data_IF_192325660729
#
_entry.id   IF_192325660729
#
_cell.length_a   1.000
_cell.length_b   1.000
_cell.length_c   1.000
_cell.angle_alpha   90.00
_cell.angle_beta   90.00
_cell.angle_gamma   90.00
#
_symmetry.space_group_name_H-M   'P 1'
#
loop_
_entity.id
_entity.type
_entity.pdbx_description
1 polymer ?
#
# COMPACT_ATOMS: atom_id res chain seq x y z
N UNK A 1 16.28 -14.61 -53.33
CA UNK A 1 16.50 -14.36 -51.60
C UNK A 1 16.14 -13.99 -50.96
N UNK A 2 14.74 -13.23 -51.48
CA UNK A 2 13.72 -12.21 -50.68
C UNK A 2 13.10 -13.15 -49.60
N UNK A 3 12.64 -14.44 -50.08
CA UNK A 3 11.89 -15.61 -49.23
C UNK A 3 12.48 -16.26 -48.21
N UNK A 4 14.03 -16.25 -48.21
CA UNK A 4 14.91 -17.24 -48.03
C UNK A 4 14.61 -15.95 -46.30
N UNK A 5 14.74 -14.54 -46.40
CA UNK A 5 14.80 -13.43 -45.31
C UNK A 5 13.60 -14.15 -44.76
N UNK A 6 12.14 -13.57 -45.75
CA UNK A 6 11.12 -13.70 -44.68
C UNK A 6 11.09 -14.77 -44.13
N UNK A 7 11.67 -16.27 -44.40
CA UNK A 7 11.14 -17.51 -43.80
C UNK A 7 12.20 -17.59 -42.69
N UNK A 8 12.90 -17.12 -42.38
CA UNK A 8 14.58 -16.66 -41.59
C UNK A 8 13.54 -15.68 -40.44
N UNK A 9 13.15 -14.93 -40.85
CA UNK A 9 12.33 -13.74 -40.21
C UNK A 9 11.48 -14.35 -39.11
N UNK A 10 10.39 -15.18 -39.81
CA UNK A 10 9.48 -15.82 -38.77
C UNK A 10 10.13 -16.68 -38.30
N UNK A 11 10.98 -17.68 -38.53
CA UNK A 11 11.34 -18.98 -37.29
C UNK A 11 12.01 -17.95 -36.46
N UNK A 12 12.93 -16.96 -36.68
CA UNK A 12 13.44 -15.88 -35.60
C UNK A 12 12.18 -15.51 -34.47
N UNK A 13 11.02 -15.12 -35.02
CA UNK A 13 10.18 -14.25 -33.88
C UNK A 13 9.59 -15.38 -33.12
N UNK A 14 9.41 -16.59 -34.04
CA UNK A 14 8.71 -17.49 -33.03
C UNK A 14 9.65 -18.13 -32.28
N UNK A 15 10.74 -18.49 -32.19
CA UNK A 15 12.13 -18.89 -31.26
C UNK A 15 12.06 -17.41 -30.11
N UNK A 16 12.06 -16.43 -30.78
CA UNK A 16 12.06 -15.18 -29.40
C UNK A 16 10.84 -15.56 -28.72
N UNK A 17 9.63 -15.73 -29.42
CA UNK A 17 8.33 -15.50 -28.30
C UNK A 17 8.20 -17.17 -27.56
N UNK A 18 8.71 -17.92 -27.52
CA UNK A 18 9.02 -18.91 -27.23
C UNK A 18 10.09 -18.79 -25.85
N UNK A 19 11.25 -18.46 -26.24
CA UNK A 19 12.24 -18.34 -25.31
C UNK A 19 11.63 -17.18 -24.49
N UNK A 20 10.64 -16.08 -24.81
CA UNK A 20 10.29 -15.24 -23.93
C UNK A 20 9.30 -15.36 -23.09
N UNK A 21 8.38 -16.31 -23.55
CA UNK A 21 7.69 -17.27 -22.71
C UNK A 21 8.37 -18.59 -21.70
N UNK A 22 9.00 -18.80 -22.11
CA UNK A 22 9.97 -20.13 -21.33
C UNK A 22 10.32 -18.76 -19.75
N UNK A 23 11.09 -17.60 -20.40
CA UNK A 23 11.48 -16.66 -19.04
C UNK A 23 10.63 -16.52 -18.23
N UNK A 24 9.42 -16.24 -18.81
CA UNK A 24 7.89 -15.79 -18.23
C UNK A 24 7.53 -16.98 -17.41
N UNK A 25 7.32 -18.36 -17.88
CA UNK A 25 7.20 -19.24 -17.49
C UNK A 25 7.84 -19.85 -15.95
N UNK A 26 9.52 -19.61 -16.67
CA UNK A 26 10.45 -19.64 -15.23
C UNK A 26 10.61 -19.14 -13.86
N UNK A 27 10.20 -17.57 -14.07
CA UNK A 27 9.85 -16.69 -13.46
C UNK A 27 8.73 -16.67 -12.26
N UNK A 28 7.69 -17.55 -13.42
CA UNK A 28 6.47 -17.45 -12.75
C UNK A 28 6.13 -17.89 -11.15
N UNK A 29 6.78 -17.20 -10.47
CA UNK A 29 6.16 -17.68 -8.84
C UNK A 29 4.78 -17.89 -8.47
N UNK A 30 4.17 -18.72 -8.45
CA UNK A 30 2.92 -19.21 -7.93
C UNK A 30 2.71 -17.85 -6.34
N UNK A 31 1.63 -17.23 -6.33
CA UNK A 31 1.99 -16.24 -5.18
C UNK A 31 1.38 -17.41 -3.95
N UNK A 32 1.96 -16.86 -2.64
CA UNK A 32 1.52 -17.74 -1.45
C UNK A 32 0.29 -17.41 -0.95
N UNK A 33 0.03 -18.25 -0.31
CA UNK A 33 -1.62 -18.23 0.38
C UNK A 33 -1.80 -16.72 0.92
N UNK A 34 -0.96 -16.06 1.15
CA UNK A 34 -0.73 -14.77 1.72
C UNK A 34 -0.97 -13.78 0.98
N UNK A 35 -0.09 -13.52 -0.50
CA UNK A 35 -0.91 -12.81 -1.39
C UNK A 35 -1.33 -12.94 -1.94
N UNK A 36 -2.53 -14.29 -2.17
CA UNK A 36 -3.49 -14.59 -2.70
C UNK A 36 -4.74 -13.62 -2.28
N UNK A 37 -4.48 -13.83 -0.82
CA UNK A 37 -5.94 -13.12 0.12
C UNK A 37 -5.36 -11.36 -0.06
N UNK A 38 -4.31 -11.24 -0.17
CA UNK A 38 -4.20 -10.25 -0.03
C UNK A 38 -4.36 -10.08 -1.76
N UNK A 39 -4.45 -10.32 -2.50
CA UNK A 39 -4.80 -9.93 -3.83
C UNK A 39 -5.93 -10.37 -4.22
N UNK A 40 -6.83 -10.98 -3.83
CA UNK A 40 -8.30 -11.05 -3.94
C UNK A 40 -8.98 -9.80 -3.05
N UNK A 41 -8.20 -9.21 -2.15
CA UNK A 41 -9.01 -8.03 -1.08
C UNK A 41 -7.12 -7.41 -0.75
N UNK A 42 -7.32 -6.40 -1.36
CA UNK A 42 -6.39 -5.54 -1.09
C UNK A 42 -6.72 -4.66 -0.18
N UNK A 43 -5.86 -4.56 1.17
CA UNK A 43 -6.33 -3.79 1.97
C UNK A 43 -5.91 -2.51 1.60
N UNK A 44 -7.03 -1.48 1.98
CA UNK A 44 -7.04 -0.08 1.35
C UNK A 44 -6.80 0.84 2.57
N UNK A 45 -6.00 1.87 2.18
CA UNK A 45 -5.33 2.89 3.23
C UNK A 45 -6.01 4.06 2.70
N UNK A 46 -6.57 4.42 4.32
CA UNK A 46 -7.30 5.61 4.14
C UNK A 46 -6.08 6.66 5.11
N UNK A 47 -5.82 8.03 3.93
CA UNK A 47 -4.77 8.75 4.74
C UNK A 47 -5.80 10.36 5.37
N UNK A 48 -5.78 10.31 6.89
CA UNK A 48 -6.81 11.56 7.25
C UNK A 48 -5.38 12.09 7.89
N UNK A 49 -6.05 13.74 7.52
CA UNK A 49 -5.41 15.12 8.23
C UNK A 49 -5.82 15.78 9.72
N UNK A 50 -4.94 15.89 10.74
CA UNK A 50 -5.51 16.19 11.88
C UNK A 50 -4.77 18.07 12.12
N UNK A 51 -5.52 18.70 12.53
CA UNK A 51 -4.68 20.36 12.36
C UNK A 51 -3.56 20.57 13.54
N UNK A 52 -3.15 21.37 13.73
CA UNK A 52 -2.02 21.97 14.27
C UNK A 52 -2.45 21.62 15.60
N UNK A 53 -2.99 21.81 16.62
CA UNK A 53 -3.20 21.78 17.53
C UNK A 53 -3.87 20.77 18.34
N UNK A 54 -3.30 19.25 17.51
CA UNK A 54 -3.51 18.21 18.23
C UNK A 54 -2.07 17.69 18.84
N UNK A 55 -2.30 17.23 19.96
CA UNK A 55 -1.46 17.19 20.79
C UNK A 55 -0.83 15.33 21.30
N UNK A 56 0.15 15.10 21.76
CA UNK A 56 0.32 13.75 22.43
C UNK A 56 -0.86 13.24 23.05
N UNK A 57 -1.88 13.98 23.60
CA UNK A 57 -2.82 13.29 24.35
C UNK A 57 -4.18 12.74 23.31
N UNK A 58 -4.33 13.76 22.11
CA UNK A 58 -5.08 13.17 20.93
C UNK A 58 -4.65 12.23 20.74
N UNK A 59 -3.61 12.06 20.37
CA UNK A 59 -2.91 10.87 19.46
C UNK A 59 -3.47 9.39 20.32
N UNK A 60 -3.31 9.55 21.61
CA UNK A 60 -3.18 8.33 22.36
C UNK A 60 -5.05 7.92 22.25
N UNK A 61 -5.34 9.09 22.55
CA UNK A 61 -7.44 8.74 21.87
C UNK A 61 -7.40 8.51 20.94
N UNK A 62 -7.04 8.57 20.03
CA UNK A 62 -7.07 8.71 18.36
C UNK A 62 -6.69 6.76 17.98
N UNK A 63 -5.72 7.13 18.60
CA UNK A 63 -4.83 5.14 18.56
C UNK A 63 -5.86 4.45 19.33
N UNK A 64 -6.64 4.92 20.51
CA UNK A 64 -7.52 3.98 21.67
C UNK A 64 -8.77 3.74 20.38
N UNK A 65 -9.14 4.57 19.96
CA UNK A 65 -10.38 4.68 18.79
C UNK A 65 -10.99 3.51 18.12
N UNK A 66 -9.51 3.92 17.22
CA UNK A 66 -9.13 3.59 15.82
C UNK A 66 -8.70 1.54 16.17
N UNK A 67 -7.98 1.19 16.90
CA UNK A 67 -8.21 0.13 17.86
C UNK A 67 -8.65 -0.79 17.95
N UNK A 68 -9.75 -0.02 17.99
CA UNK A 68 -10.95 -0.73 18.87
C UNK A 68 -11.72 -0.89 17.24
N UNK A 69 -11.80 -0.08 16.78
CA UNK A 69 -12.87 0.19 15.33
C UNK A 69 -12.77 -1.24 14.55
N UNK A 70 -14.17 -1.75 14.40
CA UNK A 70 -14.11 -2.56 13.30
C UNK A 70 -14.13 -2.70 11.91
N UNK A 71 -13.12 -3.89 11.31
CA UNK A 71 -12.72 -3.62 10.14
C UNK A 71 -11.08 -2.77 9.74
N UNK A 72 -11.06 -2.29 11.25
CA UNK A 72 -9.40 -1.32 10.73
C UNK A 72 -8.75 -2.86 11.35
N UNK A 73 -7.65 -2.69 10.27
CA UNK A 73 -6.20 -3.72 10.73
C UNK A 73 -4.92 -3.18 11.53
N UNK A 74 -5.06 -2.05 11.04
CA UNK A 74 -4.17 -1.27 11.65
C UNK A 74 -4.00 -0.02 11.64
N UNK A 75 -3.71 0.79 12.61
CA UNK A 75 -3.70 2.51 12.18
C UNK A 75 -2.34 3.25 12.73
N UNK A 76 -1.62 3.95 11.84
CA UNK A 76 -0.51 4.75 12.05
C UNK A 76 -0.67 6.45 12.12
N UNK A 77 -0.03 7.07 13.50
CA UNK A 77 0.03 8.41 13.55
C UNK A 77 1.43 8.95 13.68
N UNK A 78 1.42 9.75 12.32
CA UNK A 78 2.02 10.65 12.41
C UNK A 78 2.24 12.23 13.21
N UNK A 79 2.70 12.63 14.42
CA UNK A 79 2.26 13.99 14.73
C UNK A 79 2.91 14.58 14.35
N UNK A 80 4.16 14.27 13.63
CA UNK A 80 5.10 15.62 12.85
C UNK A 80 4.53 15.73 11.38
N UNK A 81 4.06 15.05 10.51
CA UNK A 81 3.57 14.92 9.63
C UNK A 81 1.78 15.06 9.46
N UNK A 82 1.44 15.23 10.87
CA UNK A 82 -0.05 15.45 11.18
C UNK A 82 -0.73 14.60 10.21
N UNK A 83 -0.47 13.42 9.93
CA UNK A 83 -1.47 12.79 9.17
C UNK A 83 -1.85 11.49 10.39
N UNK A 84 -2.83 10.62 10.09
CA UNK A 84 -3.46 9.34 10.94
C UNK A 84 -3.76 8.53 9.63
N UNK A 85 -3.10 7.08 9.29
CA UNK A 85 -3.14 6.02 8.61
C UNK A 85 -3.68 5.05 9.12
N UNK A 86 -4.81 5.12 8.35
CA UNK A 86 -6.06 3.46 8.65
C UNK A 86 -5.79 2.42 7.61
N UNK A 87 -4.96 1.37 7.85
CA UNK A 87 -5.09 0.50 7.06
C UNK A 87 -7.09 -0.73 7.00
N UNK A 88 -7.30 -0.82 6.22
CA UNK A 88 -9.01 -1.50 6.52
C UNK A 88 -9.07 -2.71 5.76
N UNK A 89 -9.57 -3.65 6.15
CA UNK A 89 -10.10 -4.86 5.39
C UNK A 89 -11.35 -4.24 4.54
N UNK A 90 -11.39 -4.64 3.00
CA UNK A 90 -12.83 -4.37 2.39
C UNK A 90 -13.52 -4.70 2.48
N UNK A 91 -13.22 -6.21 3.26
CA UNK A 91 -14.78 -7.06 3.60
C UNK A 91 -15.48 -6.50 4.73
N UNK A 92 -15.00 -5.88 5.51
CA UNK A 92 -15.85 -5.75 6.94
C UNK A 92 -16.09 -3.92 6.91
N UNK A 93 -15.32 -3.36 5.99
CA UNK A 93 -15.53 -1.70 6.40
C UNK A 93 -14.92 -1.00 4.86
N UNK A 94 -15.74 -0.34 4.26
CA UNK A 94 -15.74 0.78 3.46
C UNK A 94 -14.63 1.82 3.83
N UNK A 95 -13.72 2.35 2.89
CA UNK A 95 -13.41 3.88 2.92
C UNK A 95 -14.58 4.84 3.61
N UNK A 96 -15.32 4.94 2.75
CA UNK A 96 -16.70 5.86 3.19
C UNK A 96 -16.96 5.84 4.75
N UNK A 97 -17.44 4.55 5.08
CA UNK A 97 -17.83 4.55 6.27
C UNK A 97 -16.48 4.86 7.71
N UNK A 98 -15.25 4.46 7.15
CA UNK A 98 -14.29 5.09 7.93
C UNK A 98 -14.05 6.92 7.96
N UNK A 99 -14.27 7.63 6.90
CA UNK A 99 -14.54 9.12 6.33
C UNK A 99 -15.14 9.39 7.42
N UNK A 100 -16.52 8.76 7.34
CA UNK A 100 -18.10 9.21 8.07
C UNK A 100 -17.61 8.68 9.62
N UNK A 101 -16.80 7.36 10.02
CA UNK A 101 -16.56 7.56 11.40
C UNK A 101 -15.65 8.30 12.07
N UNK A 102 -14.62 9.15 11.32
CA UNK A 102 -13.57 10.11 11.69
C UNK A 102 -14.23 10.96 11.95
N UNK A 103 -15.02 11.51 10.63
CA UNK A 103 -16.30 13.01 11.01
C UNK A 103 -16.92 12.56 12.38
N UNK A 104 -17.33 11.71 12.69
CA UNK A 104 -18.21 11.95 13.69
C UNK A 104 -17.12 11.51 15.13
N UNK A 105 -16.26 11.14 14.86
CA UNK A 105 -15.18 11.44 16.28
C UNK A 105 -14.53 13.19 16.26
N UNK A 106 -14.28 13.54 15.36
CA UNK A 106 -13.99 14.57 15.03
C UNK A 106 -14.28 15.54 13.42
N UNK A 107 -14.84 16.54 13.60
CA UNK A 107 -15.37 16.81 12.14
C UNK A 107 -13.88 17.85 11.41
N UNK A 108 -12.68 18.07 12.26
CA UNK A 108 -11.53 18.23 12.03
C UNK A 108 -10.43 17.46 11.21
N UNK A 109 -11.05 15.76 11.60
CA UNK A 109 -10.50 14.86 10.86
C UNK A 109 -10.54 14.67 9.59
N UNK A 110 -10.32 15.31 8.24
CA UNK A 110 -10.80 15.50 6.90
C UNK A 110 -9.56 14.33 6.49
N UNK A 111 -9.82 14.01 5.23
CA UNK A 111 -9.20 13.07 3.83
C UNK A 111 -8.44 13.59 3.72
N UNK A 112 -7.05 13.39 3.53
CA UNK A 112 -5.82 14.02 2.90
C UNK A 112 -5.59 13.53 1.37
N UNK A 113 -5.44 14.21 0.34
CA UNK A 113 -5.38 14.29 -1.20
C UNK A 113 -3.96 13.28 -1.14
N UNK A 114 -4.47 12.24 -2.12
CA UNK A 114 -3.38 11.33 -2.25
C UNK A 114 -2.25 12.01 -2.81
N UNK A 115 -0.78 11.28 -2.60
CA UNK A 115 0.13 12.67 -2.91
C UNK A 115 0.94 11.51 -4.31
N UNK A 116 -0.27 11.70 -5.94
CA UNK A 116 0.02 10.60 -6.75
C UNK A 116 -1.35 10.04 -6.66
N UNK A 117 -1.06 8.74 -7.32
CA UNK A 117 -2.03 7.67 -7.61
C UNK A 117 -2.56 6.69 -6.87
N UNK A 118 -1.80 6.69 -5.32
CA UNK A 118 -1.85 5.83 -4.26
C UNK A 118 -2.22 6.63 -2.98
N UNK A 119 -3.25 6.54 -2.31
CA UNK A 119 -2.69 6.69 -0.44
C UNK A 119 -1.46 6.59 -0.14
N UNK A 120 -0.55 7.43 -0.14
CA UNK A 120 0.76 6.95 0.79
C UNK A 120 1.10 7.90 2.13
N UNK A 121 1.19 6.80 3.14
CA UNK A 121 1.53 7.40 4.96
C UNK A 121 2.60 7.67 4.63
N UNK A 122 2.94 9.18 5.27
CA UNK A 122 3.88 9.81 4.90
C UNK A 122 5.16 8.54 5.85
N UNK A 123 5.89 7.93 5.64
CA UNK A 123 7.55 7.25 6.58
C UNK A 123 7.85 8.30 7.31
N UNK A 124 7.79 8.38 8.70
CA UNK A 124 8.85 9.05 9.49
C UNK A 124 10.03 8.21 8.83
N UNK A 125 11.08 8.61 7.73
CA UNK A 125 11.96 8.37 7.41
C UNK A 125 13.17 8.16 8.67
N UNK A 126 13.20 8.97 9.47
CA UNK A 126 13.77 8.89 10.46
C UNK A 126 14.09 7.95 11.32
N UNK A 127 12.67 7.00 11.69
CA UNK A 127 12.55 5.75 12.27
C UNK A 127 12.82 4.59 11.38
N UNK A 128 12.65 4.73 10.14
CA UNK A 128 12.79 3.96 9.06
C UNK A 128 14.72 3.73 8.99
N UNK A 129 15.43 4.61 8.89
CA UNK A 129 16.81 4.49 8.74
C UNK A 129 17.37 3.85 10.08
N UNK A 130 16.51 4.28 11.03
CA UNK A 130 17.45 3.90 12.68
C UNK A 130 16.93 2.09 12.49
N UNK A 131 16.08 1.68 12.09
CA UNK A 131 15.63 0.07 11.47
C UNK A 131 16.30 -0.22 10.84
N UNK A 132 17.09 0.44 9.36
CA UNK A 132 17.36 -0.41 8.55
C UNK A 132 19.17 -0.03 9.22
N UNK A 133 19.44 0.73 9.83
CA UNK A 133 20.37 0.96 10.71
C UNK A 133 21.11 -0.25 11.62
N UNK A 134 20.02 -0.93 12.35
CA UNK A 134 19.76 -1.81 13.21
C UNK A 134 19.39 -3.28 12.72
N UNK A 135 18.97 -3.24 11.56
CA UNK A 135 19.00 -4.26 10.58
C UNK A 135 20.12 -4.80 9.83
N UNK A 136 21.20 -3.99 9.87
CA UNK A 136 22.36 -4.41 8.98
C UNK A 136 22.25 -4.39 7.70
N UNK A 137 21.36 -4.44 7.38
CA UNK A 137 21.19 -4.10 5.47
C UNK A 137 21.98 -3.44 5.36
N UNK A 138 23.26 -3.98 5.04
CA UNK A 138 24.65 -3.36 4.06
C UNK A 138 23.74 -3.94 2.56
N UNK A 139 23.72 -3.24 1.49
CA UNK A 139 23.42 -3.46 0.58
C UNK A 139 24.86 -4.27 -0.17
#
# INVERSE_FOLDING_TARGET
>A
MKIVRRIVRVVLTSILVLFAGLLVYANWRKPSLGERIYMENPTQIVVLQFPESYTQYDSVRLTAFWQSAPGVSASYIGLASRTLCITIDPRKTSRAAILQQAQNFDQQLAERQPVGNRAECPVDLTGFQRLMYTLNIRK
#
